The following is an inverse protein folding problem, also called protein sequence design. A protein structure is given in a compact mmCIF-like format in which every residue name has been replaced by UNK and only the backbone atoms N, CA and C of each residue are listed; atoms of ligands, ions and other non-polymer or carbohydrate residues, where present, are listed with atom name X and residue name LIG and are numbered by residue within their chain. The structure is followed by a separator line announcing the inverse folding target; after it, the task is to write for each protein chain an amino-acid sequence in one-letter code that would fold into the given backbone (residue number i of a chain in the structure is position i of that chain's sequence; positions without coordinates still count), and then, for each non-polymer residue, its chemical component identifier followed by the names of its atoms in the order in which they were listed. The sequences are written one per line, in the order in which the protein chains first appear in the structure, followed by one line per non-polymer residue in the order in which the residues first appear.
data_IF_453689500939
#
_entry.id   IF_453689500939
#
_cell.length_a   1.000
_cell.length_b   1.000
_cell.length_c   1.000
_cell.angle_alpha   90.00
_cell.angle_beta   90.00
_cell.angle_gamma   90.00
#
_symmetry.space_group_name_H-M   'P 1'
#
loop_
_entity.id
_entity.type
_entity.pdbx_description
1 polymer ?
#
# COMPACT_ATOMS: atom_id res chain seq x y z
N UNK A 1 3.11 -26.24 19.39
CA UNK A 1 4.07 -25.77 18.79
C UNK A 1 3.90 -25.51 17.39
N UNK A 2 4.05 -24.18 16.84
CA UNK A 2 3.88 -24.08 15.54
C UNK A 2 4.81 -24.77 14.62
N UNK A 3 4.22 -24.95 13.81
CA UNK A 3 4.98 -25.64 13.13
C UNK A 3 5.73 -25.01 12.07
N UNK A 4 6.99 -24.79 11.51
CA UNK A 4 8.16 -24.30 10.69
C UNK A 4 6.68 -24.37 9.31
N UNK A 5 6.85 -22.90 8.59
CA UNK A 5 6.34 -22.90 7.45
C UNK A 5 6.45 -23.92 6.44
N UNK A 6 7.77 -24.04 6.26
CA UNK A 6 8.10 -25.64 5.03
C UNK A 6 7.92 -26.63 5.63
N UNK A 7 7.25 -26.73 6.85
CA UNK A 7 7.17 -28.15 7.64
C UNK A 7 5.72 -28.27 7.00
N UNK A 8 4.76 -27.42 6.89
CA UNK A 8 3.42 -26.94 6.93
C UNK A 8 3.16 -27.30 5.62
N UNK A 9 4.07 -26.68 4.86
CA UNK A 9 3.69 -26.86 3.33
C UNK A 9 3.94 -27.91 2.92
N UNK A 10 5.03 -28.99 3.46
CA UNK A 10 5.50 -30.05 2.78
C UNK A 10 3.62 -31.38 3.31
N UNK A 11 3.54 -30.84 4.53
CA UNK A 11 2.48 -31.67 5.14
C UNK A 11 1.24 -31.55 4.34
N UNK A 12 0.98 -30.27 3.67
CA UNK A 12 -0.12 -30.04 2.76
C UNK A 12 -0.03 -30.60 1.42
N UNK A 13 1.48 -31.14 1.48
CA UNK A 13 1.82 -31.91 -0.23
C UNK A 13 2.21 -30.48 -1.44
N UNK A 14 1.98 -29.58 -0.90
CA UNK A 14 2.46 -27.92 -1.52
C UNK A 14 3.75 -27.86 -2.26
N UNK A 15 4.60 -28.25 -1.65
CA UNK A 15 6.15 -28.85 -1.93
C UNK A 15 7.04 -29.93 -1.59
N UNK A 16 7.85 -30.76 -2.75
CA UNK A 16 8.30 -31.53 -1.68
C UNK A 16 9.39 -31.40 -1.01
N UNK A 17 10.15 -32.08 -0.10
CA UNK A 17 11.38 -31.70 0.16
C UNK A 17 12.41 -31.62 -0.29
N UNK A 18 12.78 -31.90 -1.42
CA UNK A 18 13.79 -31.55 -2.59
C UNK A 18 13.49 -30.09 -2.75
N UNK A 19 12.67 -29.33 -3.07
CA UNK A 19 12.21 -28.17 -3.83
C UNK A 19 12.19 -27.27 -2.22
N UNK A 20 11.78 -27.73 -0.86
CA UNK A 20 12.33 -26.99 0.63
C UNK A 20 14.13 -27.13 0.43
N UNK A 21 14.60 -27.51 0.41
CA UNK A 21 15.84 -27.49 0.30
C UNK A 21 16.58 -26.81 -0.61
N UNK A 22 15.83 -26.87 -1.77
CA UNK A 22 16.79 -26.04 -2.92
C UNK A 22 16.85 -24.24 -2.41
N UNK A 23 15.09 -24.11 -1.86
CA UNK A 23 14.38 -22.73 -1.59
C UNK A 23 15.31 -22.24 -0.11
N UNK A 24 15.64 -23.00 0.61
CA UNK A 24 16.13 -23.11 2.12
C UNK A 24 18.12 -22.78 1.11
N UNK A 25 18.29 -23.02 0.52
CA UNK A 25 19.99 -22.86 0.19
C UNK A 25 19.20 -21.70 -0.70
N UNK A 26 18.87 -21.00 -1.11
CA UNK A 26 18.51 -19.68 -1.71
C UNK A 26 18.45 -18.63 -0.64
N UNK A 27 17.39 -19.21 -0.01
CA UNK A 27 16.94 -18.36 1.16
C UNK A 27 18.31 -17.60 2.20
N UNK A 28 19.49 -18.95 2.56
CA UNK A 28 20.59 -18.53 2.94
C UNK A 28 21.53 -17.43 2.26
N UNK A 29 21.42 -17.33 0.83
CA UNK A 29 22.19 -16.43 0.11
C UNK A 29 21.69 -15.00 -0.27
N UNK A 30 20.53 -14.90 -0.41
CA UNK A 30 19.45 -14.06 -0.50
C UNK A 30 19.45 -13.12 1.00
N UNK A 31 18.85 -13.61 1.78
CA UNK A 31 18.34 -13.49 3.12
C UNK A 31 16.67 -12.51 2.94
N UNK A 32 16.03 -13.23 1.80
CA UNK A 32 15.31 -13.34 1.60
C UNK A 32 14.04 -13.92 2.18
N UNK A 33 12.62 -13.80 3.00
CA UNK A 33 11.90 -14.58 3.63
C UNK A 33 11.91 -15.73 2.73
N UNK A 34 11.95 -17.03 3.56
CA UNK A 34 11.54 -18.02 2.94
C UNK A 34 10.46 -18.39 1.95
N UNK A 35 9.40 -17.78 2.70
CA UNK A 35 8.22 -17.60 2.04
C UNK A 35 8.22 -16.95 -0.01
N UNK A 36 8.64 -15.91 0.42
CA UNK A 36 9.28 -14.78 -0.87
C UNK A 36 9.66 -15.88 -1.85
N UNK A 37 11.18 -16.13 -0.87
CA UNK A 37 12.21 -17.39 -2.03
C UNK A 37 11.37 -18.51 -2.56
N UNK A 38 10.17 -18.98 -2.40
CA UNK A 38 9.29 -19.99 -2.71
C UNK A 38 8.81 -19.33 -3.69
N UNK A 39 8.10 -18.41 -3.55
CA UNK A 39 7.02 -17.99 -4.82
C UNK A 39 8.34 -17.16 -5.77
N UNK A 40 9.15 -16.67 -5.41
CA UNK A 40 10.32 -16.56 -6.72
C UNK A 40 10.49 -17.44 -7.07
N UNK A 41 11.00 -18.56 -6.75
CA UNK A 41 11.43 -19.94 -7.65
C UNK A 41 10.39 -20.22 -8.56
N UNK A 42 8.77 -19.90 -8.57
CA UNK A 42 7.61 -20.73 -8.69
C UNK A 42 6.79 -21.94 -8.10
N UNK A 43 7.86 -22.21 -6.76
CA UNK A 43 7.36 -23.37 -6.21
C UNK A 43 5.92 -23.45 -5.35
N UNK A 44 5.55 -22.18 -5.57
CA UNK A 44 4.15 -21.87 -5.03
C UNK A 44 3.71 -20.80 -5.20
N UNK A 45 2.44 -20.76 -5.07
CA UNK A 45 1.46 -18.97 -5.79
C UNK A 45 1.60 -18.29 -4.60
N UNK A 46 2.03 -17.27 -4.11
CA UNK A 46 1.65 -16.25 -3.11
C UNK A 46 0.09 -16.22 -3.07
N UNK A 47 -1.05 -16.34 -3.44
CA UNK A 47 -1.84 -16.51 -3.26
C UNK A 47 -2.11 -17.88 -2.23
N UNK A 48 -1.33 -19.28 -2.56
CA UNK A 48 -1.22 -20.50 -1.51
C UNK A 48 -0.69 -19.75 -0.28
N UNK A 49 0.38 -19.31 -0.63
CA UNK A 49 1.45 -19.12 0.60
C UNK A 49 0.83 -18.41 1.54
N UNK A 50 -0.04 -17.35 1.24
CA UNK A 50 -0.94 -16.78 2.06
C UNK A 50 -1.74 -17.00 2.73
N UNK A 51 -2.45 -17.62 1.84
CA UNK A 51 -3.77 -18.25 2.61
C UNK A 51 -2.73 -19.29 3.62
N UNK A 52 -2.11 -20.22 3.49
CA UNK A 52 -1.95 -20.98 4.94
C UNK A 52 -1.18 -19.73 6.06
N UNK A 53 -0.44 -18.76 5.77
CA UNK A 53 0.53 -18.41 6.64
C UNK A 53 -1.06 -17.12 7.81
N UNK A 54 -2.18 -16.96 6.68
CA UNK A 54 -2.92 -16.59 7.41
C UNK A 54 -3.96 -17.53 8.24
N UNK A 55 -3.67 -19.05 7.73
CA UNK A 55 -4.61 -19.66 9.05
C UNK A 55 -3.74 -20.15 9.89
N UNK A 56 -1.81 -20.50 9.58
CA UNK A 56 -1.22 -20.59 10.28
C UNK A 56 -1.33 -19.48 11.69
N UNK A 57 -1.44 -17.87 11.23
CA UNK A 57 -1.23 -16.70 12.29
C UNK A 57 -2.82 -16.14 12.77
N UNK A 58 -3.91 -17.83 12.42
CA UNK A 58 -5.37 -16.96 12.53
C UNK A 58 -5.97 -15.78 11.96
N UNK A 59 -5.06 -15.09 11.05
CA UNK A 59 -6.05 -13.96 10.42
C UNK A 59 -6.92 -14.71 9.44
N UNK A 60 -7.76 -13.76 8.57
CA UNK A 60 -8.32 -13.67 7.85
C UNK A 60 -7.05 -13.47 6.22
N UNK A 61 -7.72 -14.02 5.42
CA UNK A 61 -7.33 -14.49 3.91
C UNK A 61 -8.07 -13.22 3.01
N UNK A 62 -7.96 -12.28 2.55
CA UNK A 62 -8.62 -11.33 1.73
C UNK A 62 -8.45 -11.80 0.25
N UNK A 63 -9.44 -11.94 -0.60
CA UNK A 63 -9.24 -11.63 -2.18
C UNK A 63 -9.80 -9.94 -1.97
N UNK A 64 -8.76 -9.37 -3.03
CA UNK A 64 -9.13 -7.93 -3.00
C UNK A 64 -9.46 -7.09 -3.99
N UNK A 65 -9.76 -8.16 -5.33
CA UNK A 65 -10.36 -8.26 -6.54
C UNK A 65 -11.54 -8.56 -6.41
N UNK A 66 -12.75 -9.26 -5.63
CA UNK A 66 -13.81 -9.14 -5.54
C UNK A 66 -14.22 -8.39 -4.51
N UNK A 67 -13.44 -8.26 -3.62
CA UNK A 67 -13.89 -7.05 -2.07
C UNK A 67 -14.56 -5.59 -2.59
N UNK A 68 -15.57 -5.38 -2.15
CA UNK A 68 -15.97 -4.02 -2.24
C UNK A 68 -15.84 -3.26 -1.08
N UNK A 69 -15.23 -2.30 -1.21
CA UNK A 69 -14.85 -1.46 -0.19
C UNK A 69 -15.86 0.34 0.21
N UNK A 70 -16.32 0.09 0.90
CA UNK A 70 -16.92 1.43 1.29
C UNK A 70 -16.47 2.65 0.92
N UNK A 71 -16.81 3.51 0.66
CA UNK A 71 -16.34 4.98 0.67
C UNK A 71 -16.44 5.60 1.92
N UNK A 72 -17.15 5.37 3.26
CA UNK A 72 -16.65 5.18 4.77
C UNK A 72 -15.45 4.96 5.03
N UNK A 73 -14.80 3.59 4.58
CA UNK A 73 -14.21 3.30 5.36
C UNK A 73 -12.60 3.69 4.40
N UNK A 74 -12.58 4.09 3.08
CA UNK A 74 -11.80 4.89 2.45
C UNK A 74 -11.72 6.54 2.99
N UNK A 75 -13.01 7.44 3.10
CA UNK A 75 -12.68 8.61 3.49
C UNK A 75 -12.75 8.78 5.22
N UNK A 76 -12.47 7.60 5.99
CA UNK A 76 -11.90 7.80 6.89
C UNK A 76 -10.15 7.31 7.86
N UNK A 77 -10.00 6.41 6.57
CA UNK A 77 -8.24 6.30 6.34
C UNK A 77 -7.94 6.90 5.32
N UNK A 78 -6.43 8.01 5.66
CA UNK A 78 -5.95 9.13 4.60
C UNK A 78 -5.05 8.12 3.57
N UNK A 79 -5.09 8.33 2.52
CA UNK A 79 -4.16 7.73 1.84
C UNK A 79 -3.19 7.95 1.56
N UNK A 80 -2.45 8.77 2.75
CA UNK A 80 -0.97 8.48 3.19
C UNK A 80 -0.42 7.55 3.75
N UNK A 81 -1.41 6.94 4.75
CA UNK A 81 -1.33 5.28 5.44
C UNK A 81 -1.40 4.30 4.45
N UNK A 82 -2.43 4.26 3.40
CA UNK A 82 -2.56 3.14 2.59
C UNK A 82 -1.17 3.57 1.40
N UNK A 83 -0.47 4.19 1.28
CA UNK A 83 0.42 4.20 0.22
C UNK A 83 1.74 4.05 0.84
N UNK A 84 2.14 4.81 2.36
CA UNK A 84 3.28 4.51 2.85
C UNK A 84 3.79 3.46 3.14
N UNK A 85 2.51 2.56 3.82
CA UNK A 85 2.58 1.06 4.50
C UNK A 85 2.12 0.14 3.66
N UNK A 86 1.74 0.44 2.42
CA UNK A 86 1.39 -0.65 1.34
C UNK A 86 0.36 -1.14 2.18
N UNK A 87 -0.86 -1.07 2.54
CA UNK A 87 -1.83 -1.30 3.00
C UNK A 87 -2.72 -1.00 2.64
N UNK A 88 -4.44 -2.21 2.83
CA UNK A 88 -5.46 -1.27 2.14
C UNK A 88 -6.54 -1.58 2.60
N UNK A 89 -6.92 -0.53 3.81
CA UNK A 89 -8.25 -0.49 4.54
C UNK A 89 -9.52 -1.19 3.95
N UNK A 90 -10.40 -1.98 4.77
CA UNK A 90 -11.16 -3.18 4.20
C UNK A 90 -12.32 -2.61 4.55
N UNK A 91 -12.82 -2.64 6.21
CA UNK A 91 -13.91 -2.32 6.80
C UNK A 91 -13.82 -2.05 8.09
N UNK A 92 -14.52 -0.93 8.48
CA UNK A 92 -14.50 -0.59 10.14
C UNK A 92 -16.01 -1.13 10.57
N UNK A 93 -15.70 -1.24 11.74
CA UNK A 93 -16.92 -2.07 12.19
C UNK A 93 -16.97 -1.62 14.05
N UNK A 94 -17.56 -0.91 13.82
CA UNK A 94 -17.60 0.32 15.46
C UNK A 94 -16.12 0.68 15.43
N UNK A 95 -15.35 0.51 16.70
CA UNK A 95 -14.07 0.98 16.64
C UNK A 95 -12.88 0.24 16.37
N UNK A 96 -13.17 -1.08 15.25
CA UNK A 96 -12.39 -1.54 14.72
C UNK A 96 -12.28 -1.96 13.23
N UNK A 97 -11.01 -1.05 13.19
CA UNK A 97 -10.36 -1.17 11.37
C UNK A 97 -9.74 -2.20 11.07
N UNK A 98 -10.35 -3.02 9.83
CA UNK A 98 -9.67 -4.20 9.41
C UNK A 98 -8.74 -3.88 8.17
N UNK A 99 -7.51 -4.02 8.15
CA UNK A 99 -6.73 -3.40 6.92
C UNK A 99 -5.79 -4.82 6.80
N UNK A 100 -6.10 -4.92 5.32
CA UNK A 100 -5.25 -5.87 4.16
C UNK A 100 -3.65 -5.57 4.48
N UNK A 101 -2.83 -6.44 4.84
CA UNK A 101 -1.16 -6.34 3.97
C UNK A 101 -0.71 -7.85 4.10
N UNK A 102 0.24 -7.31 3.21
CA UNK A 102 1.18 -8.61 2.41
C UNK A 102 2.18 -9.57 3.41
N UNK A 103 2.44 -9.15 4.45
CA UNK A 103 3.52 -9.47 4.97
C UNK A 103 2.56 -9.63 6.55
N UNK A 104 2.44 -10.75 7.06
CA UNK A 104 2.09 -10.73 8.92
C UNK A 104 2.81 -10.92 9.77
N UNK A 105 4.26 -10.40 9.70
CA UNK A 105 5.20 -10.16 10.45
C UNK A 105 5.70 -8.74 10.51
N UNK A 106 4.70 -7.85 10.04
CA UNK A 106 5.37 -6.18 9.95
C UNK A 106 3.51 -5.45 10.58
N UNK A 107 4.29 -4.98 11.79
CA UNK A 107 3.45 -4.90 12.58
C UNK A 107 3.42 -3.51 13.04
N UNK A 108 4.39 -2.22 12.09
CA UNK A 108 4.52 -1.26 12.05
C UNK A 108 3.36 -0.41 11.48
N UNK A 109 2.56 -1.16 10.41
CA UNK A 109 1.17 -0.01 9.91
C UNK A 109 0.45 0.12 11.32
N UNK A 110 0.33 -1.17 11.79
CA UNK A 110 -0.90 -1.10 13.28
C UNK A 110 -0.74 -0.41 14.35
N UNK A 111 0.32 -0.22 14.62
CA UNK A 111 0.50 0.22 15.89
C UNK A 111 0.53 2.11 15.39
N UNK A 112 1.09 2.50 14.30
CA UNK A 112 0.88 4.00 13.78
C UNK A 112 -0.64 4.17 13.37
N UNK A 113 -1.40 2.73 12.73
CA UNK A 113 -2.83 3.51 12.67
C UNK A 113 -3.83 3.27 13.81
N UNK A 114 -3.13 2.73 14.91
CA UNK A 114 -4.07 2.41 15.98
C UNK A 114 -3.83 4.27 16.51
N UNK A 115 -2.14 4.58 16.69
CA UNK A 115 -2.04 5.63 17.69
C UNK A 115 -2.40 6.78 16.78
N UNK A 116 -2.95 7.18 15.25
CA UNK A 116 -3.14 8.20 14.33
C UNK A 116 -4.29 8.30 14.54
N UNK A 117 -5.18 7.50 14.10
CA UNK A 117 -6.69 7.13 13.69
C UNK A 117 -7.51 6.51 14.82
N UNK A 118 -7.07 6.22 16.32
CA UNK A 118 -7.59 6.09 17.08
C UNK A 118 -8.64 4.78 16.85
N UNK A 119 -8.70 3.76 15.76
CA UNK A 119 -9.31 2.54 15.88
C UNK A 119 -8.35 1.65 16.20
N UNK A 120 -8.82 0.53 16.88
CA UNK A 120 -8.30 -1.10 16.57
C UNK A 120 -8.18 -2.06 15.89
N UNK A 121 -6.76 -2.12 15.34
CA UNK A 121 -6.69 -2.38 13.90
C UNK A 121 -6.37 -4.33 14.00
N UNK A 122 -7.17 -4.78 13.25
CA UNK A 122 -7.68 -6.21 12.78
C UNK A 122 -6.68 -6.23 11.59
N UNK A 123 -5.75 -7.25 11.75
CA UNK A 123 -4.73 -7.51 10.17
C UNK A 123 -5.86 -8.93 9.33
N UNK A 124 -5.80 -8.87 8.36
CA UNK A 124 -5.72 -9.44 6.98
C UNK A 124 -4.94 -9.54 5.94
N UNK A 125 -4.42 -11.03 5.39
CA UNK A 125 -3.47 -11.08 4.37
C UNK A 125 -4.73 -10.71 3.14
N UNK A 126 -3.33 -9.90 2.20
CA UNK A 126 -3.73 -9.76 0.79
C UNK A 126 -2.32 -10.10 0.25
N UNK A 127 -2.89 -10.61 -1.09
CA UNK A 127 -1.46 -10.50 -2.09
C UNK A 127 -0.90 -9.18 -2.94
N UNK A 128 0.35 -8.63 -2.37
CA UNK A 128 1.03 -7.52 -2.73
C UNK A 128 0.44 -6.78 -3.69
N UNK A 129 0.43 -7.14 -4.90
CA UNK A 129 -0.13 -6.84 -6.33
C UNK A 129 -1.47 -5.92 -6.36
N UNK A 130 -2.47 -7.03 -5.29
CA UNK A 130 -3.65 -6.79 -5.56
C UNK A 130 -4.03 -5.43 -3.87
N UNK A 131 -3.07 -5.67 -3.48
CA UNK A 131 -2.96 -4.13 -2.45
C UNK A 131 -2.59 -2.75 -3.08
N UNK A 132 -1.92 -2.79 -4.21
CA UNK A 132 -1.35 -1.87 -4.77
C UNK A 132 -2.35 -1.06 -5.76
N UNK A 133 -3.11 -2.33 -6.06
CA UNK A 133 -3.93 -2.41 -7.53
C UNK A 133 -5.43 -1.85 -6.62
N UNK A 134 -5.64 -2.26 -5.50
CA UNK A 134 -6.95 -1.68 -4.30
C UNK A 134 -6.10 -0.25 -4.17
N UNK A 135 -5.26 0.22 -3.85
CA UNK A 135 -4.52 1.30 -3.64
C UNK A 135 -4.78 2.33 -4.39
N UNK A 136 -4.77 2.39 -5.80
CA UNK A 136 -4.94 2.91 -7.39
C UNK A 136 -6.65 2.91 -7.32
N UNK A 137 -7.45 2.45 -7.29
CA UNK A 137 -8.69 2.45 -7.22
C UNK A 137 -9.54 3.01 -6.55
N UNK A 138 -9.03 2.92 -5.35
CA UNK A 138 -10.11 3.80 -4.19
C UNK A 138 -9.20 4.56 -3.80
N UNK A 139 -8.13 5.01 -3.91
CA UNK A 139 -7.02 6.02 -3.88
C UNK A 139 -6.85 7.14 -4.91
N UNK A 140 -6.92 6.69 -5.90
CA UNK A 140 -6.27 7.56 -7.00
C UNK A 140 -4.76 7.02 -7.04
N UNK A 141 -3.76 7.39 -7.83
CA UNK A 141 -2.69 7.86 -8.05
C UNK A 141 -1.76 8.89 -7.83
N UNK A 142 -1.01 8.74 -6.76
CA UNK A 142 -0.41 10.31 -6.22
C UNK A 142 -1.15 10.64 -5.26
N UNK A 143 -2.26 10.08 -4.75
CA UNK A 143 -2.99 10.89 -3.59
C UNK A 143 -2.34 11.07 -2.07
N UNK A 144 -1.08 10.44 -1.73
CA UNK A 144 -0.25 10.42 -1.31
C UNK A 144 0.95 11.84 -1.19
N UNK A 145 1.21 12.07 -2.26
CA UNK A 145 2.02 13.19 -3.11
C UNK A 145 1.06 14.44 -2.74
N UNK A 146 -0.50 14.22 -3.05
CA UNK A 146 -1.27 15.25 -3.05
C UNK A 146 -1.42 15.67 -1.63
N UNK A 147 -1.75 15.01 -0.75
CA UNK A 147 -1.98 15.46 0.63
C UNK A 147 -0.47 15.79 1.08
N UNK A 148 0.68 15.26 1.23
CA UNK A 148 1.82 16.02 1.32
C UNK A 148 2.10 17.38 0.49
N UNK A 149 1.65 17.77 -0.60
CA UNK A 149 2.00 19.33 -1.09
C UNK A 149 0.78 19.80 -0.14
N UNK A 150 -0.65 19.78 -0.21
CA UNK A 150 -1.96 19.85 0.82
C UNK A 150 -1.03 20.84 2.41
N UNK A 151 -0.19 19.36 2.88
CA UNK A 151 -0.04 19.13 4.74
C UNK A 151 1.45 20.72 4.14
N UNK A 152 2.23 21.00 3.18
CA UNK A 152 2.94 21.49 3.68
C UNK A 152 2.74 22.73 2.82
N UNK A 153 1.46 23.35 2.36
CA UNK A 153 1.25 24.39 1.68
C UNK A 153 1.40 25.28 2.83
N UNK A 154 2.27 26.84 2.80
CA UNK A 154 1.48 27.59 3.97
C UNK A 154 0.66 28.27 4.24
N UNK A 155 0.10 27.71 5.16
CA UNK A 155 -1.38 28.53 5.58
C UNK A 155 -1.66 29.91 5.31
N UNK A 156 -1.64 30.37 3.99
CA UNK A 156 -1.04 31.93 3.85
C UNK A 156 -2.76 32.32 4.45
N UNK A 157 -2.56 32.88 5.10
CA UNK A 157 -3.51 34.06 5.87
C UNK A 157 -4.12 34.92 4.91
N UNK A 158 -4.93 35.27 4.86
CA UNK A 158 -5.77 36.10 3.76
C UNK A 158 -4.70 37.68 3.36
N UNK A 159 -3.88 37.85 3.98
CA UNK A 159 -3.23 39.02 4.03
C UNK A 159 -1.86 38.78 3.14
N UNK A 160 -1.91 37.79 2.75
CA UNK A 160 0.00 37.56 2.42
C UNK A 160 -0.35 37.36 0.58
N UNK A 161 -1.59 36.98 -0.43
CA UNK A 161 -1.88 37.20 -1.25
C UNK A 161 -0.98 38.06 -2.31
N UNK A 162 -0.38 39.45 -1.97
CA UNK A 162 -0.24 40.22 -3.14
C UNK A 162 1.22 40.38 -3.45
N UNK A 163 1.90 40.16 -2.02
CA UNK A 163 3.75 39.65 -2.36
C UNK A 163 3.73 38.42 -2.92
N UNK A 164 2.75 37.18 -3.35
CA UNK A 164 3.43 36.30 -3.94
C UNK A 164 3.75 35.93 -4.96
N UNK A 165 3.03 37.54 -6.08
CA UNK A 165 3.30 37.38 -7.62
C UNK A 165 4.37 38.34 -7.87
N UNK A 166 5.79 38.53 -7.18
CA UNK A 166 7.00 39.34 -8.01
C UNK A 166 8.33 37.83 -7.69
N UNK A 167 8.05 36.98 -6.79
CA UNK A 167 8.61 35.98 -6.68
C UNK A 167 8.71 34.47 -7.49
N UNK A 168 8.19 34.98 -8.54
CA UNK A 168 8.21 33.67 -9.75
C UNK A 168 9.76 33.68 -10.30
N UNK A 169 10.52 34.31 -10.28
CA UNK A 169 11.58 33.91 -10.83
C UNK A 169 12.35 33.37 -10.32
N UNK A 170 12.65 32.92 -8.75
CA UNK A 170 13.33 32.22 -8.34
C UNK A 170 13.39 30.77 -7.72
N UNK A 171 12.73 30.13 -8.09
CA UNK A 171 11.91 29.04 -7.97
C UNK A 171 12.73 27.58 -8.20
N UNK A 172 14.15 27.44 -8.86
CA UNK A 172 14.79 26.30 -9.26
C UNK A 172 14.52 25.21 -7.78
N UNK A 173 14.88 25.38 -6.70
CA UNK A 173 15.85 24.50 -5.77
C UNK A 173 14.61 24.52 -4.68
N UNK A 174 12.89 24.95 -4.78
CA UNK A 174 12.36 24.39 -3.31
C UNK A 174 12.06 22.48 -3.53
N UNK A 175 11.76 22.53 -2.07
CA UNK A 175 11.20 20.78 -2.07
C UNK A 175 9.41 20.59 -3.17
N UNK A 176 8.71 21.73 -3.21
CA UNK A 176 7.37 21.78 -3.14
C UNK A 176 7.51 22.18 -5.12
N UNK A 177 8.32 22.00 -5.74
CA UNK A 177 8.28 22.01 -7.06
C UNK A 177 8.50 20.32 -7.30
N UNK A 178 9.77 19.56 -6.24
CA UNK A 178 10.13 18.82 -6.72
C UNK A 178 8.70 17.31 -6.39
N UNK A 179 7.75 18.00 -5.31
CA UNK A 179 6.69 17.37 -5.12
C UNK A 179 5.94 16.71 -6.38
N UNK A 180 5.16 18.86 -7.02
CA UNK A 180 4.93 18.92 -8.00
C UNK A 180 5.15 17.73 -9.46
N UNK A 181 6.19 18.29 -9.64
CA UNK A 181 6.94 17.36 -10.58
C UNK A 181 7.02 16.03 -10.35
N UNK A 182 6.82 15.08 -9.11
CA UNK A 182 6.57 14.14 -8.92
C UNK A 182 4.84 13.65 -8.98
N UNK A 183 4.35 14.55 -8.42
CA UNK A 183 2.86 14.49 -9.35
C UNK A 183 2.64 14.16 -10.41
N UNK A 184 2.69 15.12 -11.18
CA UNK A 184 2.67 15.15 -12.91
C UNK A 184 3.58 14.06 -13.38
N UNK A 185 4.80 13.82 -13.20
CA UNK A 185 5.31 12.25 -13.78
C UNK A 185 4.28 11.11 -13.46
N UNK A 186 3.92 11.06 -11.94
CA UNK A 186 2.74 9.63 -11.77
C UNK A 186 2.10 10.23 -12.38
N UNK A 187 1.13 11.02 -12.85
CA UNK A 187 -0.13 11.33 -13.72
C UNK A 187 0.38 10.72 -15.33
N UNK A 188 1.34 11.00 -15.61
CA UNK A 188 1.58 10.46 -17.50
C UNK A 188 2.42 9.07 -17.23
N UNK A 189 3.01 8.87 -16.19
CA UNK A 189 3.10 7.07 -15.94
C UNK A 189 2.38 7.00 -15.96
N UNK A 190 1.06 7.05 -15.15
CA UNK A 190 -0.52 6.53 -15.44
C UNK A 190 -0.99 6.56 -16.55
N UNK A 191 -1.20 7.35 -17.43
CA UNK A 191 -1.77 7.51 -18.29
C UNK A 191 -0.96 6.58 -19.64
N UNK A 192 0.12 6.88 -19.39
CA UNK A 192 1.01 5.65 -20.28
C UNK A 192 0.44 4.06 -20.31
N UNK A 193 0.78 3.67 -18.72
CA UNK A 193 0.10 2.45 -18.54
C UNK A 193 -1.70 1.84 -18.71
N UNK A 194 -2.08 3.04 -19.26
CA UNK A 194 -3.93 2.72 -19.26
C UNK A 194 -4.16 3.17 -20.71
N UNK A 195 -2.73 2.97 -21.04
CA UNK A 195 -3.12 3.89 -22.97
C UNK A 195 -3.95 4.58 -23.40
N UNK A 196 -4.23 5.99 -21.94
CA UNK A 196 -4.47 7.00 -22.49
C UNK A 196 -4.21 7.67 -23.52
N UNK A 197 -5.32 8.35 -24.37
CA UNK A 197 -4.57 8.87 -25.78
C UNK A 197 -4.82 10.55 -25.01
N UNK A 198 -5.30 11.02 -24.14
CA UNK A 198 -5.45 12.36 -24.04
C UNK A 198 -5.12 12.93 -22.20
N UNK A 199 -4.80 13.35 -21.33
CA UNK A 199 -4.81 14.33 -20.68
C UNK A 199 -5.38 15.78 -20.53
N UNK A 200 -6.27 15.88 -19.63
CA UNK A 200 -6.96 17.45 -19.43
C UNK A 200 -6.53 17.60 -17.86
N UNK A 201 -6.55 18.67 -17.75
CA UNK A 201 -6.32 19.26 -16.35
C UNK A 201 -6.81 20.54 -16.27
N UNK A 202 -8.18 20.54 -15.23
CA UNK A 202 -8.88 21.54 -14.96
C UNK A 202 -8.49 22.01 -13.84
N UNK A 203 -8.76 23.26 -13.52
CA UNK A 203 -8.80 24.04 -12.34
C UNK A 203 -10.30 24.77 -12.26
N UNK A 204 -10.29 24.04 -11.11
CA UNK A 204 -11.62 24.13 -10.37
C UNK A 204 -11.26 25.30 -9.48
N UNK A 205 -12.00 26.83 -9.24
CA UNK A 205 -11.90 27.43 -8.41
C UNK A 205 -13.14 27.20 -7.53
N UNK A 206 -13.08 26.88 -6.52
CA UNK A 206 -14.45 26.92 -5.62
C UNK A 206 -14.59 28.09 -5.59
N UNK A 207 -15.96 28.55 -5.28
CA UNK A 207 -16.88 30.30 -5.36
C UNK A 207 -17.16 30.24 -3.58
#
# INVERSE_FOLDING_TARGET
MTLRIGDLLIEKKLITQEELDLALKEHQNTKEFLGQTLVRLNLITEVKLLKILAEQQGMQFLDLKELRISDEVINNVPAKFAWHYRIMPTRIDGNVLTVALSNPFDMWPVDDLETNLGYRVEVALAVSSYITEAIKKYYGVGADTIERILADAPQASAEEKEDAREKIEDLETSAEDASVVKLVNQILQQAINDRATDIHFENYRNE
#
